data_IF_399376069438
#
_entry.id   IF_399376069438
#
_cell.length_a   1.000
_cell.length_b   1.000
_cell.length_c   1.000
_cell.angle_alpha   90.00
_cell.angle_beta   90.00
_cell.angle_gamma   90.00
#
_symmetry.space_group_name_H-M   'P 1'
#
loop_
_entity.id
_entity.type
_entity.pdbx_description
1 polymer ?
#
# COMPACT_ATOMS: atom_id res chain seq x y z
N UNK A 1 -10.31 -16.80 4.87
CA UNK A 1 -9.92 -15.60 5.11
C UNK A 1 -10.63 -14.61 4.22
N UNK A 2 -10.93 -13.46 4.74
CA UNK A 2 -11.38 -12.18 3.57
C UNK A 2 -10.32 -11.25 3.01
N UNK A 3 -10.51 -11.37 1.74
CA UNK A 3 -9.38 -10.85 0.87
C UNK A 3 -9.31 -9.11 1.52
N UNK A 4 -10.15 -8.42 2.15
CA UNK A 4 -9.56 -6.96 2.66
C UNK A 4 -9.15 -7.24 3.51
N UNK A 5 -8.87 -8.34 4.70
CA UNK A 5 -7.95 -8.50 5.64
C UNK A 5 -6.76 -8.77 5.15
N UNK A 6 -5.90 -9.87 4.19
CA UNK A 6 -4.80 -9.97 4.02
C UNK A 6 -4.49 -8.42 2.72
N UNK A 7 -5.02 -7.38 2.05
CA UNK A 7 -4.99 -6.41 1.92
C UNK A 7 -4.37 -5.54 3.18
N UNK A 8 -5.51 -5.38 4.00
CA UNK A 8 -4.98 -4.92 5.35
C UNK A 8 -3.41 -5.08 6.13
N UNK A 9 -3.19 -6.45 6.03
CA UNK A 9 -2.11 -7.39 6.40
C UNK A 9 -1.09 -6.92 5.59
N UNK A 10 -0.80 -6.59 4.29
CA UNK A 10 0.13 -6.32 3.56
C UNK A 10 0.17 -4.78 3.10
N UNK A 11 -0.43 -3.89 3.85
CA UNK A 11 -0.54 -2.45 4.37
C UNK A 11 0.23 -2.27 4.98
N UNK A 12 -0.02 -2.93 6.95
CA UNK A 12 0.39 -2.70 8.26
C UNK A 12 1.70 -3.47 8.03
N UNK A 13 2.14 -4.40 7.00
CA UNK A 13 3.48 -5.00 6.93
C UNK A 13 4.63 -4.14 6.33
N UNK A 14 3.73 -3.19 5.09
CA UNK A 14 4.72 -2.79 4.38
C UNK A 14 4.87 -1.17 4.94
N UNK A 15 4.02 -0.31 5.74
CA UNK A 15 4.13 0.58 6.88
C UNK A 15 5.43 -0.19 7.72
N UNK A 16 5.11 -0.84 8.56
CA UNK A 16 5.85 -0.77 9.47
C UNK A 16 7.14 -1.38 8.89
N UNK A 17 7.60 -1.96 7.87
CA UNK A 17 8.90 -2.44 7.42
C UNK A 17 9.57 -0.99 6.80
N UNK A 18 9.06 -0.05 6.54
CA UNK A 18 9.70 1.10 6.52
C UNK A 18 9.16 2.23 7.96
N UNK A 19 9.09 1.57 9.02
CA UNK A 19 9.16 2.48 10.11
C UNK A 19 8.08 3.42 10.72
N UNK A 20 7.08 3.36 9.45
CA UNK A 20 6.35 4.44 10.21
C UNK A 20 5.13 4.23 10.87
N UNK A 21 4.75 5.09 11.57
CA UNK A 21 3.40 5.18 12.33
C UNK A 21 2.22 5.57 11.03
N UNK A 22 1.20 5.19 11.27
CA UNK A 22 -0.45 5.36 10.83
C UNK A 22 -0.32 7.28 10.53
N UNK A 23 0.26 7.86 11.66
CA UNK A 23 0.29 9.19 11.51
C UNK A 23 1.47 9.90 10.40
N UNK A 24 2.33 9.69 10.59
CA UNK A 24 3.38 9.76 9.83
C UNK A 24 2.90 9.58 8.08
N UNK A 25 2.45 8.33 7.85
CA UNK A 25 1.83 7.98 6.62
C UNK A 25 0.80 8.60 5.86
N UNK A 26 0.23 9.20 7.39
CA UNK A 26 -1.32 10.20 6.50
C UNK A 26 -0.59 11.14 6.28
N UNK A 27 0.50 12.08 7.19
CA UNK A 27 1.20 12.74 6.93
C UNK A 27 1.80 13.37 5.37
N UNK A 28 2.69 12.43 5.26
CA UNK A 28 3.37 12.41 3.94
C UNK A 28 2.83 11.81 2.53
N UNK A 29 1.53 10.82 2.36
CA UNK A 29 0.13 10.49 1.84
C UNK A 29 -0.93 11.48 1.34
N UNK A 30 -0.93 12.12 1.98
CA UNK A 30 -2.47 12.91 2.37
C UNK A 30 -3.02 12.35 2.29
N UNK A 31 -3.39 10.90 2.88
CA UNK A 31 -4.28 9.95 2.96
C UNK A 31 -4.94 10.00 4.69
N UNK A 32 -6.49 10.34 5.00
CA UNK A 32 -7.13 10.25 6.21
C UNK A 32 -6.18 9.27 6.88
N UNK A 33 -6.06 9.47 8.14
CA UNK A 33 -5.47 8.33 9.18
C UNK A 33 -6.47 7.17 9.78
N UNK A 34 -7.37 7.41 9.81
CA UNK A 34 -8.58 6.80 9.38
C UNK A 34 -8.67 6.17 8.98
N UNK A 35 -8.46 6.33 7.50
CA UNK A 35 -9.07 5.64 6.11
C UNK A 35 -7.28 4.29 6.32
N UNK A 36 -6.39 4.77 6.51
CA UNK A 36 -5.62 4.15 6.80
C UNK A 36 -5.96 2.69 8.08
N UNK A 37 -6.45 3.32 8.82
CA UNK A 37 -6.76 2.10 9.81
C UNK A 37 -7.78 1.14 9.76
N UNK A 38 -8.55 1.69 8.83
CA UNK A 38 -9.76 1.21 8.25
C UNK A 38 -9.35 0.02 7.36
N UNK A 39 -8.50 0.38 6.50
CA UNK A 39 -7.66 -0.58 5.75
C UNK A 39 -6.79 -1.41 6.19
N UNK A 40 -5.98 -1.47 7.30
CA UNK A 40 -4.77 -2.28 7.68
C UNK A 40 -6.01 -3.29 9.00
N UNK A 41 -6.69 -3.02 9.43
CA UNK A 41 -8.12 -3.89 9.92
C UNK A 41 -8.67 -4.93 9.14
N UNK A 42 -8.56 -4.21 7.83
CA UNK A 42 -9.26 -5.03 6.50
C UNK A 42 -10.89 -4.76 6.75
N UNK A 43 -11.67 -3.70 7.30
CA UNK A 43 -13.06 -2.92 7.28
C UNK A 43 -13.12 -2.44 6.20
N UNK A 44 -12.12 -1.64 5.42
CA UNK A 44 -12.58 -1.36 3.94
C UNK A 44 -11.36 -1.78 3.40
N UNK A 45 -11.18 -1.75 2.22
CA UNK A 45 -9.82 -1.58 1.29
C UNK A 45 -9.62 -0.35 0.54
N UNK A 46 -8.75 -0.13 0.22
CA UNK A 46 -8.10 1.17 -0.90
C UNK A 46 -8.71 0.69 -2.24
N UNK A 47 -8.72 1.32 -2.83
CA UNK A 47 -8.95 1.52 -4.39
C UNK A 47 -7.64 1.70 -4.84
N UNK A 48 -7.90 1.78 -6.48
CA UNK A 48 -6.33 1.73 -6.82
C UNK A 48 -5.54 2.53 -7.17
N UNK A 49 -6.75 3.97 -6.93
CA UNK A 49 -5.59 5.31 -7.23
C UNK A 49 -4.79 5.39 -5.33
N UNK A 50 -5.34 4.90 -4.52
CA UNK A 50 -4.63 5.06 -3.34
C UNK A 50 -3.84 3.99 -3.02
N UNK A 51 -3.88 2.85 -3.63
CA UNK A 51 -2.83 1.71 -3.65
C UNK A 51 -1.67 1.93 -4.10
N UNK A 52 -2.20 2.98 -5.10
CA UNK A 52 -0.65 3.80 -6.20
C UNK A 52 0.01 4.64 -5.12
N UNK A 53 -0.87 5.40 -3.83
CA UNK A 53 -0.20 6.45 -3.44
C UNK A 53 0.78 5.44 -2.45
N UNK A 54 0.26 4.25 -1.48
CA UNK A 54 0.76 3.70 -0.64
C UNK A 54 1.87 2.85 -1.52
N UNK A 55 1.94 2.71 -2.92
CA UNK A 55 2.94 2.10 -3.40
C UNK A 55 4.22 2.58 -3.45
N UNK A 56 4.01 3.83 -3.75
CA UNK A 56 5.18 4.84 -3.59
C UNK A 56 5.82 5.07 -2.84
N UNK A 57 4.67 5.20 -1.36
CA UNK A 57 5.65 5.68 -0.32
C UNK A 57 6.54 4.38 0.65
N UNK A 58 6.16 2.64 -0.04
CA UNK A 58 6.65 1.76 0.36
C UNK A 58 7.49 1.41 -0.32
N UNK A 59 7.58 1.62 -1.24
CA UNK A 59 8.49 0.60 -2.29
C UNK A 59 8.27 -0.47 -2.45
N UNK A 60 6.86 -1.24 -2.79
CA UNK A 60 6.21 -2.32 -3.10
C UNK A 60 5.18 -1.64 -4.36
N UNK A 61 5.06 -3.09 -4.76
CA UNK A 61 3.79 -2.86 -6.21
C UNK A 61 2.39 -2.79 -5.94
N UNK A 62 1.48 -2.30 -5.97
CA UNK A 62 0.30 -1.62 -5.62
C UNK A 62 -0.79 -3.00 -6.29
N UNK A 63 0.26 -4.10 -7.34
CA UNK A 63 -0.64 -4.91 -7.37
C UNK A 63 -0.25 -6.03 -6.53
N UNK A 64 0.97 -5.70 -5.54
CA UNK A 64 0.87 -6.63 -4.60
C UNK A 64 0.10 -5.92 -3.07
N UNK A 65 0.05 -4.90 -2.87
CA UNK A 65 -1.37 -4.33 -2.07
C UNK A 65 -2.97 -5.31 -1.79
N UNK A 66 -2.62 -4.90 -3.32
CA UNK A 66 -4.34 -5.55 -3.74
C UNK A 66 -4.46 -7.05 -4.48
N UNK A 67 -3.32 -8.29 -3.77
CA UNK A 67 -3.19 -9.03 -3.71
C UNK A 67 -3.32 -10.18 -5.53
N UNK A 68 -3.03 -9.09 -6.11
CA UNK A 68 -3.23 -9.33 -7.42
C UNK A 68 -1.58 -10.15 -8.33
N UNK A 69 -0.75 -10.58 -7.08
CA UNK A 69 0.10 -10.73 -7.03
C UNK A 69 0.85 -11.31 -5.87
N UNK A 70 1.91 -12.24 -5.63
CA UNK A 70 2.59 -12.73 -4.20
C UNK A 70 3.93 -11.85 -4.49
N UNK A 71 4.31 -11.61 -5.94
CA UNK A 71 5.98 -11.02 -6.04
C UNK A 71 5.54 -9.44 -5.03
N UNK A 72 6.22 -8.90 -3.68
CA UNK A 72 6.44 -7.32 -3.61
C UNK A 72 6.77 -6.19 -4.51
N UNK A 73 7.21 -6.78 -5.49
CA UNK A 73 7.84 -5.87 -6.69
C UNK A 73 7.06 -6.10 -7.71
N UNK A 74 6.22 -7.15 -8.29
CA UNK A 74 5.31 -7.02 -9.11
C UNK A 74 5.01 -6.15 -10.68
N UNK A 75 4.61 -5.09 -10.61
CA UNK A 75 4.71 -4.04 -12.06
C UNK A 75 5.26 -3.06 -11.48
N UNK A 76 6.42 -3.06 -10.24
CA UNK A 76 7.17 -1.71 -10.54
C UNK A 76 8.46 -1.62 -11.71
N UNK A 77 7.87 -0.71 -12.16
CA UNK A 77 8.85 -0.83 -13.29
C UNK A 77 9.63 0.42 -12.68
N UNK A 78 11.24 0.36 -12.55
CA UNK A 78 11.84 1.35 -11.99
C UNK A 78 12.08 1.89 -13.05
N UNK A 79 11.99 3.31 -12.89
CA UNK A 79 11.81 4.70 -14.12
C UNK A 79 12.60 4.42 -15.55
N UNK A 80 13.59 3.62 -15.18
CA UNK A 80 14.59 3.55 -16.66
C UNK A 80 13.58 3.37 -17.67
N UNK A 81 12.48 2.80 -18.21
CA UNK A 81 11.40 2.26 -19.46
C UNK A 81 10.87 3.04 -19.79
N UNK A 82 10.62 4.50 -19.34
CA UNK A 82 9.69 5.10 -19.66
C UNK A 82 10.23 6.74 -20.21
N UNK A 83 11.58 6.96 -19.62
CA UNK A 83 12.38 8.45 -20.09
C UNK A 83 13.03 7.68 -21.71
N UNK A 84 12.53 8.03 -22.63
CA UNK A 84 13.01 7.30 -23.78
C UNK A 84 12.05 9.09 -24.70
#
# INVERSE_FOLDING_TARGET
MNMKKIIGSRITQARKANGLTIRVLAERTGLGAARIGNWEQGTRSPGPEEALVLSKEFGVAASWLLCLTDNPLGELIAESILSK
#
